data_IF_993235274698
#
_entry.id   IF_993235274698
#
_cell.length_a   1.000
_cell.length_b   1.000
_cell.length_c   1.000
_cell.angle_alpha   90.00
_cell.angle_beta   90.00
_cell.angle_gamma   90.00
#
_symmetry.space_group_name_H-M   'P 1'
#
loop_
_entity.id
_entity.type
_entity.pdbx_description
1 polymer ?
#
# COMPACT_ATOMS: atom_id res chain seq x y z
N UNK A 1 45.67 44.20 11.74
CA UNK A 1 44.40 43.83 11.07
C UNK A 1 44.54 42.20 10.70
N UNK A 2 44.10 41.10 11.50
CA UNK A 2 43.20 40.39 11.34
C UNK A 2 42.69 39.28 10.17
N UNK A 3 42.68 38.40 10.24
CA UNK A 3 41.67 37.66 10.96
C UNK A 3 42.19 36.15 11.30
N UNK A 4 42.51 35.23 11.92
CA UNK A 4 42.68 34.13 12.23
C UNK A 4 41.23 33.61 12.28
N UNK A 5 40.91 33.04 11.40
CA UNK A 5 39.53 32.00 10.85
C UNK A 5 39.84 30.68 12.02
N UNK A 6 39.13 31.18 12.98
CA UNK A 6 39.01 29.51 13.73
C UNK A 6 37.54 28.77 13.52
N UNK A 7 37.68 27.54 12.66
CA UNK A 7 37.10 26.80 11.92
C UNK A 7 36.80 26.12 13.10
N UNK A 8 35.67 26.48 14.13
CA UNK A 8 34.10 26.10 14.57
C UNK A 8 33.71 23.99 14.17
N UNK A 9 34.76 23.49 14.57
CA UNK A 9 34.07 22.16 14.26
C UNK A 9 32.40 22.14 14.89
N UNK A 10 31.81 21.73 14.40
CA UNK A 10 30.08 21.35 14.94
C UNK A 10 30.05 20.04 15.06
N UNK A 11 29.82 19.50 16.09
CA UNK A 11 30.10 18.15 16.88
C UNK A 11 28.49 18.04 16.05
N UNK A 12 28.39 16.68 15.65
CA UNK A 12 27.13 16.33 15.15
C UNK A 12 26.69 15.62 16.43
N UNK A 13 25.07 16.51 16.53
CA UNK A 13 24.74 15.60 17.49
C UNK A 13 24.80 14.54 17.09
N UNK A 14 24.71 13.30 17.95
CA UNK A 14 24.50 12.40 17.72
C UNK A 14 23.17 11.54 17.54
N UNK A 15 22.26 11.41 16.37
CA UNK A 15 21.10 11.02 15.85
C UNK A 15 20.93 9.95 16.54
N UNK A 16 19.51 9.72 16.85
CA UNK A 16 19.08 8.03 17.44
C UNK A 16 19.53 7.21 16.62
N UNK A 17 20.18 6.08 16.87
CA UNK A 17 20.30 5.36 16.07
C UNK A 17 18.96 4.70 15.74
N UNK A 18 18.85 4.70 13.99
CA UNK A 18 17.28 4.34 13.72
C UNK A 18 17.38 2.49 14.25
N UNK A 19 15.98 2.66 14.53
CA UNK A 19 15.74 0.91 14.69
C UNK A 19 16.17 0.37 13.93
N UNK A 20 16.72 -0.64 13.83
CA UNK A 20 17.25 -2.00 13.15
C UNK A 20 15.95 -2.94 12.81
N UNK A 21 15.63 -2.85 11.43
CA UNK A 21 14.47 -3.76 11.49
C UNK A 21 14.00 -5.22 11.77
N UNK A 22 13.01 -5.06 12.33
CA UNK A 22 12.70 -6.93 13.17
C UNK A 22 12.40 -7.60 11.90
N UNK A 23 12.58 -8.64 11.10
CA UNK A 23 12.12 -9.48 10.14
C UNK A 23 11.21 -10.41 10.50
N UNK A 24 10.41 -10.30 9.45
CA UNK A 24 8.98 -10.64 9.33
C UNK A 24 8.80 -11.98 9.91
N UNK A 25 8.14 -12.88 10.96
CA UNK A 25 8.17 -14.16 11.29
C UNK A 25 6.70 -14.98 10.35
N UNK A 26 7.57 -16.15 9.47
CA UNK A 26 6.72 -16.50 8.89
C UNK A 26 5.32 -16.98 9.12
N UNK A 27 3.91 -16.70 8.48
CA UNK A 27 2.69 -17.29 9.07
C UNK A 27 2.88 -18.92 9.22
N UNK A 28 2.29 -19.31 10.17
CA UNK A 28 1.85 -20.53 10.45
C UNK A 28 0.74 -21.14 9.48
N UNK A 29 0.88 -20.78 8.31
CA UNK A 29 -0.09 -21.24 7.34
C UNK A 29 -0.62 -22.89 7.44
N UNK A 30 -1.84 -23.78 7.52
CA UNK A 30 -2.36 -24.09 7.14
C UNK A 30 -2.76 -24.31 6.20
N UNK A 31 -3.22 -25.14 5.41
CA UNK A 31 -3.69 -25.38 3.89
C UNK A 31 -5.05 -24.81 4.18
N UNK A 32 -5.75 -24.20 3.37
CA UNK A 32 -7.56 -23.99 3.34
C UNK A 32 -8.13 -23.51 4.34
N UNK A 33 -6.85 -22.62 5.87
CA UNK A 33 -7.40 -22.16 7.11
C UNK A 33 -8.63 -21.00 6.04
N UNK A 34 -8.44 -20.35 5.46
CA UNK A 34 -9.27 -19.56 4.66
C UNK A 34 -10.14 -19.62 3.70
N UNK A 35 -11.41 -20.58 3.42
CA UNK A 35 -11.61 -20.94 2.14
C UNK A 35 -12.71 -19.97 1.56
N UNK A 36 -11.89 -19.67 0.11
CA UNK A 36 -12.45 -18.53 -0.63
C UNK A 36 -13.27 -19.15 -1.95
N UNK A 37 -14.32 -18.47 -2.55
CA UNK A 37 -14.77 -19.30 -3.58
C UNK A 37 -14.54 -18.55 -5.01
N UNK A 38 -14.45 -18.69 -5.81
CA UNK A 38 -14.32 -18.01 -7.11
C UNK A 38 -15.49 -17.70 -7.85
N UNK A 39 -15.90 -16.57 -8.38
CA UNK A 39 -17.42 -16.70 -8.55
C UNK A 39 -17.10 -17.02 -10.45
N UNK A 40 -17.84 -18.21 -10.82
CA UNK A 40 -17.80 -18.76 -12.24
C UNK A 40 -18.22 -17.38 -13.35
N UNK A 41 -17.05 -17.80 -14.22
CA UNK A 41 -16.98 -16.58 -15.04
C UNK A 41 -18.00 -16.45 -16.13
N UNK A 42 -19.12 -17.04 -16.20
CA UNK A 42 -20.17 -16.94 -16.99
C UNK A 42 -21.59 -16.28 -16.14
N UNK A 43 -21.09 -16.36 -14.34
CA UNK A 43 -21.91 -15.89 -13.85
C UNK A 43 -22.52 -14.06 -14.08
N UNK A 44 -23.78 -14.29 -14.03
CA UNK A 44 -24.34 -12.73 -14.03
C UNK A 44 -23.77 -11.24 -13.09
N UNK A 45 -23.40 -12.03 -12.39
CA UNK A 45 -22.40 -10.94 -11.45
C UNK A 45 -21.63 -10.23 -11.95
N UNK A 46 -20.49 -10.47 -13.02
CA UNK A 46 -19.93 -9.40 -13.83
C UNK A 46 -20.61 -8.63 -14.53
N UNK A 47 -21.57 -8.98 -14.80
CA UNK A 47 -22.24 -7.30 -15.64
C UNK A 47 -22.99 -6.51 -13.93
N UNK A 48 -23.01 -7.06 -13.28
CA UNK A 48 -23.09 -6.17 -11.81
C UNK A 48 -22.06 -5.52 -11.34
N UNK A 49 -21.42 -6.06 -11.31
CA UNK A 49 -19.77 -5.85 -10.47
C UNK A 49 -18.93 -5.28 -11.02
N UNK A 50 -18.79 -4.31 -12.22
CA UNK A 50 -17.67 -3.84 -12.93
C UNK A 50 -16.53 -3.17 -12.53
N UNK A 51 -15.55 -2.95 -13.14
CA UNK A 51 -14.32 -2.18 -13.12
C UNK A 51 -14.70 -0.81 -13.52
N UNK A 52 -13.36 0.08 -13.68
CA UNK A 52 -13.55 0.90 -14.13
C UNK A 52 -13.86 1.42 -15.73
N UNK A 53 -13.53 0.52 -16.46
CA UNK A 53 -13.19 0.16 -17.86
C UNK A 53 -14.47 -0.75 -18.23
N UNK A 54 -15.30 -1.40 -17.33
CA UNK A 54 -16.56 -2.78 -17.88
C UNK A 54 -16.18 -4.19 -17.29
N UNK A 55 -16.36 -4.85 -17.62
CA UNK A 55 -16.48 -6.17 -17.52
C UNK A 55 -14.60 -6.88 -17.01
N UNK A 56 -14.43 -7.23 -16.40
CA UNK A 56 -13.08 -7.77 -16.13
C UNK A 56 -12.79 -9.32 -16.06
N UNK A 57 -13.83 -10.18 -16.49
CA UNK A 57 -13.99 -11.26 -16.65
C UNK A 57 -12.88 -11.63 -17.30
N UNK A 58 -12.79 -11.44 -18.70
CA UNK A 58 -12.01 -11.79 -19.83
C UNK A 58 -10.39 -11.49 -18.91
N UNK A 59 -9.85 -10.59 -18.31
CA UNK A 59 -8.93 -10.41 -17.95
C UNK A 59 -8.22 -11.76 -16.68
N UNK A 60 -9.06 -11.91 -16.34
CA UNK A 60 -9.16 -13.19 -15.06
C UNK A 60 -9.05 -14.51 -15.98
N UNK A 61 -10.03 -14.66 -17.02
CA UNK A 61 -10.07 -15.86 -17.84
C UNK A 61 -8.21 -16.40 -18.64
N UNK A 62 -7.67 -14.90 -18.96
CA UNK A 62 -6.41 -14.73 -19.28
C UNK A 62 -5.31 -15.08 -18.26
N UNK A 63 -5.26 -14.49 -16.95
CA UNK A 63 -4.65 -14.49 -16.08
C UNK A 63 -5.06 -16.62 -15.60
N UNK A 64 -5.62 -16.89 -15.50
CA UNK A 64 -6.23 -18.00 -14.72
C UNK A 64 -5.62 -19.31 -16.17
N UNK A 65 -5.11 -18.94 -17.01
CA UNK A 65 -4.80 -19.53 -17.93
C UNK A 65 -3.32 -20.00 -18.11
N UNK A 66 -2.20 -20.44 -19.17
CA UNK A 66 -1.15 -20.60 -19.24
C UNK A 66 -0.77 -19.71 -19.75
N UNK A 67 0.72 -18.83 -19.37
CA UNK A 67 1.11 -17.04 -19.85
C UNK A 67 1.29 -17.44 -21.14
N UNK A 68 2.15 -18.48 -21.32
CA UNK A 68 2.66 -18.46 -22.83
C UNK A 68 1.60 -18.86 -23.87
N UNK A 69 0.57 -19.00 -23.75
CA UNK A 69 -0.85 -19.37 -24.27
C UNK A 69 -1.81 -17.95 -24.45
N UNK A 70 -1.72 -17.02 -23.44
CA UNK A 70 -2.23 -15.96 -23.28
C UNK A 70 -2.58 -15.20 -24.92
N UNK A 71 -4.17 -14.81 -24.91
CA UNK A 71 -4.67 -14.77 -26.25
C UNK A 71 -4.41 -12.90 -26.29
N UNK A 72 -4.56 -12.88 -27.78
CA UNK A 72 -4.28 -11.18 -27.80
C UNK A 72 -5.15 -10.22 -27.05
N UNK A 73 -4.53 -9.44 -26.29
CA UNK A 73 -5.34 -8.42 -25.19
C UNK A 73 -5.05 -7.23 -25.83
N UNK A 74 -5.74 -5.99 -25.89
CA UNK A 74 -5.56 -4.78 -25.63
C UNK A 74 -5.00 -4.33 -24.86
N UNK A 75 -4.36 -2.94 -25.44
CA UNK A 75 -3.22 -2.43 -23.97
C UNK A 75 -4.28 -0.64 -23.11
N UNK A 76 -4.94 -1.09 -22.31
CA UNK A 76 -5.68 0.04 -21.89
C UNK A 76 -4.73 1.57 -21.48
N UNK A 77 -3.60 0.90 -21.17
CA UNK A 77 -2.39 2.30 -20.57
C UNK A 77 -1.57 2.49 -21.92
N UNK A 78 -2.49 2.96 -22.83
CA UNK A 78 -1.35 3.24 -23.78
C UNK A 78 -0.05 4.21 -24.04
N UNK A 79 0.04 4.93 -23.00
CA UNK A 79 1.37 5.82 -22.86
C UNK A 79 2.43 4.91 -22.30
N UNK A 80 2.43 3.98 -21.68
CA UNK A 80 3.18 2.75 -21.53
C UNK A 80 4.08 2.51 -22.87
N UNK A 81 5.33 3.06 -22.77
CA UNK A 81 6.13 2.20 -24.14
C UNK A 81 6.52 0.92 -23.97
N UNK A 82 6.73 0.31 -22.52
CA UNK A 82 7.66 -1.14 -22.44
C UNK A 82 6.47 -1.86 -22.99
N UNK A 83 8.06 -3.25 -23.71
CA UNK A 83 7.11 -4.20 -24.15
C UNK A 83 6.57 -5.29 -23.42
N UNK A 84 5.51 -5.74 -23.56
CA UNK A 84 4.76 -6.49 -22.37
C UNK A 84 4.03 -7.73 -23.37
N UNK A 85 4.36 -8.85 -22.52
CA UNK A 85 3.11 -10.24 -23.17
C UNK A 85 1.94 -9.98 -22.64
N UNK A 86 0.80 -10.98 -23.30
CA UNK A 86 -0.42 -10.38 -23.47
C UNK A 86 -0.94 -10.96 -22.18
N UNK A 87 0.26 -12.22 -21.47
CA UNK A 87 -0.39 -11.86 -19.93
C UNK A 87 0.15 -10.89 -18.91
N UNK A 88 0.87 -9.99 -19.18
CA UNK A 88 1.20 -8.61 -18.46
C UNK A 88 0.06 -7.87 -18.73
N UNK A 89 0.10 -7.19 -20.40
CA UNK A 89 -1.31 -6.58 -20.52
C UNK A 89 -2.68 -6.50 -20.00
N UNK A 90 -2.80 -8.36 -19.59
CA UNK A 90 -4.09 -8.52 -19.13
C UNK A 90 -4.18 -8.44 -17.39
N UNK A 91 -2.79 -8.37 -16.82
CA UNK A 91 -2.57 -8.02 -15.26
C UNK A 91 -2.63 -6.86 -15.49
N UNK A 92 -2.24 -5.31 -16.20
CA UNK A 92 -2.21 -4.30 -16.12
C UNK A 92 -3.70 -4.11 -16.35
N UNK A 93 -4.25 -4.31 -17.47
CA UNK A 93 -5.84 -3.84 -17.57
C UNK A 93 -7.03 -4.20 -16.50
N UNK A 94 -6.57 -5.62 -15.82
CA UNK A 94 -7.41 -6.03 -14.46
C UNK A 94 -6.96 -4.80 -13.49
N UNK A 95 -5.89 -4.60 -13.07
CA UNK A 95 -5.13 -3.42 -12.17
C UNK A 95 -6.41 -1.89 -12.47
N UNK A 96 -6.13 -1.95 -14.11
CA UNK A 96 -6.59 -0.26 -14.31
C UNK A 96 -8.13 -0.47 -13.92
N UNK A 97 -8.91 -1.83 -13.83
CA UNK A 97 -10.08 -1.99 -13.51
C UNK A 97 -10.29 -2.06 -12.48
N UNK A 98 -9.67 -2.60 -11.53
CA UNK A 98 -9.96 -2.73 -10.08
C UNK A 98 -9.47 -1.15 -9.00
N UNK A 99 -8.51 -0.43 -9.36
CA UNK A 99 -8.16 0.23 -8.56
C UNK A 99 -7.47 1.89 -9.44
N UNK A 100 -8.25 1.84 -10.67
CA UNK A 100 -8.02 3.32 -11.38
C UNK A 100 -8.37 4.95 -10.58
N UNK A 101 -7.82 5.47 -10.67
CA UNK A 101 -7.61 6.77 -9.71
C UNK A 101 -7.90 6.63 -8.51
N UNK A 102 -7.05 5.20 -7.78
CA UNK A 102 -7.19 5.29 -6.37
C UNK A 102 -8.92 5.15 -6.10
N UNK A 103 -9.57 4.71 -6.89
CA UNK A 103 -10.94 4.80 -6.70
C UNK A 103 -11.13 3.01 -6.32
N UNK A 104 -12.36 2.61 -5.49
CA UNK A 104 -12.59 1.40 -5.38
C UNK A 104 -13.76 1.07 -6.25
N UNK A 105 -13.50 -0.24 -7.25
CA UNK A 105 -15.03 -0.47 -8.22
C UNK A 105 -15.31 -1.68 -7.94
N UNK A 106 -16.63 -2.01 -7.80
CA UNK A 106 -17.11 -3.01 -7.26
C UNK A 106 -16.60 -4.52 -8.20
N UNK A 107 -16.22 -4.70 -9.20
CA UNK A 107 -15.64 -5.59 -9.22
C UNK A 107 -14.13 -6.24 -8.90
N UNK A 108 -13.95 -5.54 -7.78
CA UNK A 108 -12.62 -5.94 -6.81
C UNK A 108 -13.73 -6.93 -6.16
N UNK A 109 -14.56 -6.80 -5.24
CA UNK A 109 -15.32 -7.95 -4.71
C UNK A 109 -15.38 -9.19 -5.52
N UNK A 110 -15.72 -9.29 -6.66
CA UNK A 110 -15.28 -10.19 -7.09
C UNK A 110 -13.73 -11.02 -7.68
N UNK A 111 -13.47 -10.14 -8.00
CA UNK A 111 -11.88 -10.33 -8.47
C UNK A 111 -10.15 -10.55 -7.72
N UNK A 112 -11.08 -10.05 -6.15
CA UNK A 112 -10.04 -10.45 -5.12
C UNK A 112 -9.69 -11.99 -4.95
N UNK A 113 -10.55 -12.68 -4.72
CA UNK A 113 -10.54 -14.17 -4.96
C UNK A 113 -9.78 -14.88 -5.67
N UNK A 114 -9.96 -14.58 -6.65
CA UNK A 114 -9.00 -14.82 -8.34
C UNK A 114 -7.31 -13.90 -8.16
N UNK A 115 -7.06 -12.97 -7.29
CA UNK A 115 -6.35 -12.72 -7.17
C UNK A 115 -5.41 -13.86 -6.00
N UNK A 116 -6.22 -14.08 -5.01
CA UNK A 116 -5.88 -14.76 -3.95
C UNK A 116 -4.90 -16.03 -4.60
N UNK A 117 -5.90 -16.60 -5.73
CA UNK A 117 -5.65 -17.96 -6.16
C UNK A 117 -4.39 -17.67 -7.24
N UNK A 118 -4.21 -16.76 -8.15
CA UNK A 118 -3.25 -16.48 -8.53
C UNK A 118 -1.85 -16.37 -7.90
N UNK A 119 -2.07 -15.14 -6.73
CA UNK A 119 -0.92 -15.44 -5.89
C UNK A 119 -0.40 -17.34 -5.43
N UNK A 120 -1.22 -17.90 -4.90
CA UNK A 120 -1.25 -19.36 -4.22
C UNK A 120 -0.60 -20.10 -5.53
N UNK A 121 -0.55 -19.86 -6.48
CA UNK A 121 -0.45 -20.19 -8.14
C UNK A 121 1.29 -20.03 -7.95
N UNK A 122 1.65 -18.32 -7.92
CA UNK A 122 2.75 -18.31 -8.17
C UNK A 122 3.95 -18.46 -7.29
N UNK A 123 3.58 -18.68 -5.69
CA UNK A 123 4.11 -18.84 -4.64
C UNK A 123 4.51 -20.62 -4.75
N UNK A 124 3.99 -21.21 -5.75
CA UNK A 124 4.11 -22.84 -5.93
C UNK A 124 5.22 -22.97 -7.13
N UNK A 125 5.21 -21.40 -7.60
CA UNK A 125 5.95 -21.89 -8.98
C UNK A 125 7.22 -21.11 -8.57
N UNK A 126 7.19 -20.62 -7.22
CA UNK A 126 8.33 -19.73 -6.42
C UNK A 126 8.69 -18.56 -7.02
N UNK A 127 7.34 -17.42 -8.41
CA UNK A 127 8.00 -16.65 -8.84
C UNK A 127 7.86 -15.60 -7.95
N UNK A 128 8.90 -14.94 -7.75
CA UNK A 128 9.05 -13.53 -6.43
C UNK A 128 8.01 -12.47 -7.25
N UNK A 129 8.89 -12.16 -8.56
CA UNK A 129 8.06 -11.19 -9.14
C UNK A 129 7.06 -11.07 -9.34
N UNK A 130 5.83 -12.10 -9.51
CA UNK A 130 4.76 -12.42 -9.65
C UNK A 130 4.08 -12.30 -8.56
N UNK A 131 4.86 -12.39 -7.60
CA UNK A 131 3.96 -12.52 -6.13
C UNK A 131 4.21 -11.00 -5.65
N UNK A 132 5.69 -10.13 -6.19
CA UNK A 132 6.11 -8.78 -5.72
C UNK A 132 4.31 -8.37 -6.61
N UNK A 133 4.46 -8.61 -7.46
CA UNK A 133 3.03 -7.63 -9.02
C UNK A 133 1.78 -7.89 -8.45
N UNK A 134 1.62 -9.55 -7.54
CA UNK A 134 0.12 -9.61 -6.91
C UNK A 134 -0.16 -9.23 -5.27
N UNK A 135 1.20 -8.32 -4.44
CA UNK A 135 1.14 -7.91 -3.70
C UNK A 135 0.38 -6.45 -3.79
N UNK A 136 1.37 -6.00 -4.68
CA UNK A 136 1.02 -4.44 -4.91
C UNK A 136 -0.38 -4.33 -5.62
N UNK A 137 -0.76 -5.51 -6.76
CA UNK A 137 -2.45 -5.37 -6.92
C UNK A 137 -3.58 -5.43 -5.47
N UNK A 138 -3.17 -6.67 -4.91
CA UNK A 138 -3.86 -6.78 -4.32
C UNK A 138 -4.06 -5.46 -3.03
N UNK A 139 -2.75 -5.36 -2.74
CA UNK A 139 -2.58 -3.48 -1.65
C UNK A 139 -3.53 -2.98 -1.90
N UNK A 140 -3.10 -2.10 -2.86
CA UNK A 140 -3.77 -0.91 -4.10
C UNK A 140 -5.28 -0.65 -4.13
N UNK A 141 -5.93 -2.36 -4.37
CA UNK A 141 -7.52 -2.45 -4.10
C UNK A 141 -7.76 -2.26 -2.71
N UNK A 142 -7.05 -2.83 -1.65
CA UNK A 142 -7.82 -2.95 -0.17
C UNK A 142 -7.36 -1.16 0.15
N UNK A 143 -6.10 -0.96 -0.37
CA UNK A 143 -6.27 0.75 0.09
C UNK A 143 -7.70 1.48 -0.60
N UNK A 144 -8.14 1.11 -1.41
CA UNK A 144 -9.07 2.16 -2.04
C UNK A 144 -10.63 1.17 -1.36
N UNK A 145 -10.63 0.32 -0.57
CA UNK A 145 -11.39 -0.31 0.03
C UNK A 145 -11.39 0.58 1.37
N UNK A 146 -11.87 1.73 1.50
CA UNK A 146 -11.98 2.45 2.97
C UNK A 146 -13.58 2.91 2.93
N UNK A 147 -14.03 2.80 1.82
CA UNK A 147 -15.66 3.09 1.84
C UNK A 147 -16.24 2.32 2.31
N UNK A 148 -17.73 2.42 3.00
CA UNK A 148 -18.95 1.61 3.86
C UNK A 148 -19.77 0.67 2.81
N UNK A 149 -19.69 0.97 1.32
CA UNK A 149 -19.83 0.16 0.45
C UNK A 149 -19.64 -1.28 0.63
N UNK A 150 -20.57 -2.05 0.86
CA UNK A 150 -20.87 -4.16 0.98
C UNK A 150 -21.51 -4.58 -0.32
N UNK A 151 -21.07 -5.37 -1.04
CA UNK A 151 -22.23 -6.07 -1.69
C UNK A 151 -22.90 -6.22 -0.87
N UNK A 152 -24.35 -6.87 -1.82
CA UNK A 152 -25.48 -6.88 -1.03
C UNK A 152 -25.62 -8.86 -1.31
N UNK A 153 -24.56 -9.44 -1.66
CA UNK A 153 -24.50 -10.82 -1.81
C UNK A 153 -23.75 -11.32 -0.42
N UNK A 154 -24.17 -11.73 0.94
CA UNK A 154 -23.05 -12.34 2.14
C UNK A 154 -22.33 -13.19 1.02
N UNK A 155 -22.05 -14.29 0.43
CA UNK A 155 -21.25 -15.05 0.22
C UNK A 155 -20.50 -14.29 -1.19
N UNK A 156 -20.49 -13.13 -1.63
CA UNK A 156 -19.17 -12.21 -2.12
C UNK A 156 -18.41 -11.82 -0.89
N UNK A 157 -19.22 -11.39 -0.09
CA UNK A 157 -18.86 -10.65 1.04
C UNK A 157 -17.80 -11.57 1.73
N UNK A 158 -18.17 -12.66 2.10
CA UNK A 158 -17.71 -14.14 2.87
C UNK A 158 -15.97 -14.33 1.78
N UNK A 159 -16.64 -14.33 1.13
CA UNK A 159 -15.28 -15.02 -0.31
C UNK A 159 -14.02 -13.71 -0.48
N UNK A 160 -14.75 -12.48 -0.09
CA UNK A 160 -13.58 -11.49 -0.40
C UNK A 160 -12.71 -11.19 0.74
N UNK A 161 -13.67 -11.56 2.05
CA UNK A 161 -12.84 -11.39 3.05
C UNK A 161 -11.51 -12.49 3.32
N UNK A 162 -12.34 -13.74 3.48
CA UNK A 162 -11.62 -15.05 3.25
C UNK A 162 -10.09 -15.01 2.19
N UNK A 163 -10.73 -14.50 0.94
CA UNK A 163 -9.39 -13.93 -0.06
C UNK A 163 -8.40 -13.38 0.75
N UNK A 164 -8.68 -12.14 1.25
CA UNK A 164 -7.71 -10.62 2.05
C UNK A 164 -7.06 -11.76 2.56
N UNK A 165 -7.45 -12.78 3.98
CA UNK A 165 -6.57 -13.77 4.85
C UNK A 165 -5.80 -14.34 4.15
N UNK A 166 -6.04 -14.86 3.24
CA UNK A 166 -5.20 -15.58 2.29
C UNK A 166 -4.28 -14.82 1.98
N UNK A 167 -4.32 -13.95 0.99
CA UNK A 167 -2.98 -12.77 0.46
C UNK A 167 -2.55 -12.51 1.96
N UNK A 168 -2.95 -12.22 2.67
CA UNK A 168 -2.42 -11.55 3.99
C UNK A 168 -1.29 -12.55 4.38
N UNK A 169 -1.76 -14.03 4.81
CA UNK A 169 -0.81 -14.98 4.73
C UNK A 169 0.41 -15.05 4.18
N UNK A 170 0.27 -15.14 2.55
CA UNK A 170 1.26 -15.07 1.62
C UNK A 170 1.74 -14.05 1.23
N UNK A 171 1.60 -12.97 1.71
CA UNK A 171 2.34 -11.37 2.06
C UNK A 171 3.25 -11.59 3.15
N UNK A 172 2.89 -12.23 4.14
CA UNK A 172 3.54 -12.09 5.23
C UNK A 172 4.32 -13.30 5.22
N UNK A 173 4.79 -13.87 4.62
CA UNK A 173 5.29 -15.67 4.20
C UNK A 173 6.57 -14.96 3.45
N UNK A 174 6.35 -13.77 2.35
CA UNK A 174 6.78 -12.70 1.06
C UNK A 174 7.94 -11.89 2.19
N UNK A 175 7.38 -11.43 2.75
CA UNK A 175 8.41 -10.62 3.99
C UNK A 175 9.18 -11.29 5.03
N UNK A 176 9.19 -12.56 4.94
CA UNK A 176 9.63 -12.96 6.20
C UNK A 176 10.78 -13.53 4.85
N UNK A 177 11.06 -14.12 4.07
CA UNK A 177 11.88 -14.76 2.84
C UNK A 177 12.41 -13.95 1.90
N UNK A 178 11.57 -12.77 1.46
CA UNK A 178 12.20 -11.67 -0.06
C UNK A 178 12.22 -10.56 0.68
N UNK A 179 12.45 -9.90 1.58
CA UNK A 179 12.84 -8.63 1.48
C UNK A 179 14.61 -8.21 1.16
N UNK A 180 15.39 -9.13 0.63
CA UNK A 180 16.08 -9.09 -0.13
C UNK A 180 15.87 -8.64 -1.48
N UNK A 181 14.90 -9.24 -2.00
CA UNK A 181 14.19 -9.02 -3.14
C UNK A 181 13.75 -7.63 -3.49
N UNK A 182 13.22 -6.93 -2.45
CA UNK A 182 12.70 -6.01 -2.41
C UNK A 182 13.21 -4.59 -1.86
N UNK A 183 14.44 -4.90 -1.49
CA UNK A 183 15.44 -3.52 -0.82
C UNK A 183 16.39 -3.70 -2.47
N UNK A 184 16.53 -4.92 -3.36
CA UNK A 184 17.01 -4.59 -4.83
C UNK A 184 16.24 -3.76 -5.44
N UNK A 185 14.91 -3.43 -5.41
CA UNK A 185 14.24 -2.10 -6.01
C UNK A 185 14.65 -0.51 -5.79
N UNK A 186 14.38 0.19 -7.22
CA UNK A 186 14.03 1.27 -6.39
C UNK A 186 13.18 2.17 -5.96
N UNK A 187 13.62 3.00 -4.84
CA UNK A 187 12.68 3.65 -3.32
C UNK A 187 11.51 3.89 -3.77
N UNK A 188 11.19 4.60 -5.17
CA UNK A 188 9.53 4.44 -5.40
C UNK A 188 8.83 2.90 -5.18
N UNK A 189 9.16 2.12 -5.83
CA UNK A 189 9.14 0.90 -6.03
C UNK A 189 9.01 -0.02 -4.49
N UNK A 190 9.86 0.59 -3.43
CA UNK A 190 9.70 -0.02 -2.21
C UNK A 190 9.07 0.86 -1.10
N UNK A 191 8.62 1.73 -1.56
CA UNK A 191 7.72 2.29 -0.80
C UNK A 191 6.04 2.38 -1.34
N UNK A 192 5.80 1.93 -2.94
CA UNK A 192 4.62 1.39 -3.02
C UNK A 192 4.54 -0.04 -2.47
N UNK A 193 5.21 -0.86 -2.22
CA UNK A 193 5.02 -1.85 -1.69
C UNK A 193 5.01 -1.95 -0.50
N UNK A 194 5.52 -1.38 0.56
CA UNK A 194 5.05 -0.68 2.10
C UNK A 194 3.60 -0.51 2.21
N UNK A 195 3.68 0.28 1.12
CA UNK A 195 2.09 0.76 1.62
C UNK A 195 0.87 -0.18 1.10
N UNK A 196 1.20 -1.30 0.08
CA UNK A 196 0.42 -2.47 -0.64
C UNK A 196 0.72 -3.31 0.93
N UNK A 197 1.47 -3.20 1.60
CA UNK A 197 1.50 -4.21 2.73
C UNK A 197 0.75 -3.93 3.74
N UNK A 198 0.81 -2.55 4.22
CA UNK A 198 0.18 -1.69 4.93
C UNK A 198 -1.51 -1.64 5.00
N UNK A 199 -1.76 -1.70 3.49
CA UNK A 199 -3.31 -2.22 3.11
C UNK A 199 -3.53 -3.42 3.64
N UNK A 200 -2.42 -5.00 3.28
CA UNK A 200 -2.94 -5.74 3.69
C UNK A 200 -3.23 -6.50 4.73
N UNK A 201 -2.19 -6.03 5.34
CA UNK A 201 -1.83 -5.98 6.70
C UNK A 201 -2.89 -5.87 8.01
N UNK A 202 -4.05 -4.61 7.40
CA UNK A 202 -5.14 -4.32 7.93
C UNK A 202 -5.34 -2.98 8.09
N UNK A 203 -4.46 -2.16 7.77
CA UNK A 203 -4.11 -0.81 7.99
C UNK A 203 -4.58 0.24 6.65
N UNK A 204 -5.96 0.03 6.00
CA UNK A 204 -5.99 0.75 4.88
C UNK A 204 -6.05 1.84 4.52
N UNK A 205 -6.79 2.42 5.72
CA UNK A 205 -7.12 3.88 5.55
C UNK A 205 -5.45 4.33 5.83
N UNK A 206 -4.39 4.15 6.40
CA UNK A 206 -3.44 4.55 6.47
C UNK A 206 -2.71 4.61 4.70
N UNK A 207 -2.84 2.99 4.90
CA UNK A 207 -2.12 2.64 3.18
C UNK A 207 -3.09 3.52 1.96
N UNK A 208 -4.45 4.07 1.74
CA UNK A 208 -4.77 5.02 1.02
C UNK A 208 -4.03 6.34 1.29
N UNK A 209 -3.90 6.70 2.48
CA UNK A 209 -3.49 8.04 2.67
C UNK A 209 -1.86 8.07 2.38
N UNK A 210 -0.95 7.33 2.58
CA UNK A 210 0.12 6.96 2.33
C UNK A 210 0.50 7.02 0.64
N UNK A 211 -0.43 6.13 0.15
CA UNK A 211 -0.39 6.32 -1.29
C UNK A 211 -1.48 7.32 -2.06
N UNK A 212 -1.88 8.38 -1.37
CA UNK A 212 -2.61 9.39 -1.89
C UNK A 212 -1.54 10.55 -2.04
N UNK A 213 -0.94 10.90 -0.69
CA UNK A 213 -0.02 11.34 -0.77
C UNK A 213 1.35 10.88 -1.40
N UNK A 214 1.53 9.74 -1.38
CA UNK A 214 3.15 9.31 -2.23
C UNK A 214 4.02 9.60 -1.19
N UNK A 215 3.94 9.75 0.30
CA UNK A 215 4.99 10.25 1.41
C UNK A 215 5.68 11.66 0.93
N UNK A 216 4.93 12.32 -0.10
CA UNK A 216 5.63 13.35 -0.10
C UNK A 216 5.00 15.09 0.33
N UNK A 217 3.39 14.50 0.75
CA UNK A 217 3.03 15.55 1.32
C UNK A 217 2.14 15.88 2.43
N UNK A 218 1.80 16.19 3.57
CA UNK A 218 0.71 16.80 4.51
C UNK A 218 -0.76 17.22 4.24
N UNK A 219 -1.25 17.18 3.42
CA UNK A 219 -2.13 18.03 3.04
C UNK A 219 -3.59 17.72 3.94
N UNK A 220 -4.18 18.97 4.72
CA UNK A 220 -4.84 18.57 5.78
C UNK A 220 -6.08 19.82 5.66
N UNK A 221 -7.17 19.11 5.76
CA UNK A 221 -8.39 20.06 6.16
C UNK A 221 -8.23 20.07 7.83
N UNK A 222 -8.38 21.65 7.86
CA UNK A 222 -8.70 21.74 9.48
C UNK A 222 -10.26 21.49 10.09
N UNK A 223 -10.29 20.36 11.00
CA UNK A 223 -11.31 20.44 11.60
C UNK A 223 -12.11 21.43 12.58
N UNK A 224 -11.67 22.47 12.69
CA UNK A 224 -12.41 23.59 13.20
C UNK A 224 -12.98 24.48 12.60
N UNK A 225 -11.95 24.88 11.63
CA UNK A 225 -12.54 26.02 10.59
C UNK A 225 -12.57 25.54 8.88
N UNK A 226 -11.97 24.35 8.98
CA UNK A 226 -12.44 24.10 7.14
C UNK A 226 -11.30 24.74 6.36
N UNK A 227 -10.18 25.50 7.05
CA UNK A 227 -9.05 25.51 6.38
C UNK A 227 -8.49 24.13 5.66
N UNK A 228 -8.20 24.57 4.01
CA UNK A 228 -7.49 23.38 3.42
C UNK A 228 -5.69 24.46 3.10
N UNK A 229 -4.86 23.47 3.89
CA UNK A 229 -3.53 23.50 3.84
C UNK A 229 -2.86 22.56 2.75
N UNK A 230 -2.70 23.29 1.63
CA UNK A 230 -1.85 22.16 0.31
C UNK A 230 -0.70 23.06 0.55
N UNK A 231 0.13 23.60 1.09
CA UNK A 231 1.18 24.01 1.63
C UNK A 231 2.26 22.95 1.48
N UNK A 232 1.54 22.09 2.48
CA UNK A 232 2.72 21.29 3.11
C UNK A 232 3.05 19.95 2.35
N UNK A 233 3.90 20.00 1.19
CA UNK A 233 4.37 19.06 0.90
C UNK A 233 6.34 19.68 0.48
N UNK A 234 7.12 18.34 1.12
CA UNK A 234 8.22 18.34 1.53
C UNK A 234 9.22 18.85 0.58
N UNK A 235 9.87 19.32 0.82
CA UNK A 235 11.21 20.04 0.27
C UNK A 235 10.53 21.40 -0.32
N UNK A 236 9.36 21.88 -0.19
CA UNK A 236 8.58 22.95 -1.04
C UNK A 236 8.50 23.89 0.85
N UNK A 237 7.92 23.10 1.93
CA UNK A 237 7.60 23.93 3.14
C UNK A 237 7.91 23.18 4.41
N UNK A 238 8.43 24.40 4.84
CA UNK A 238 9.42 23.39 6.04
C UNK A 238 8.11 23.29 7.12
N UNK A 239 7.62 22.18 6.77
CA UNK A 239 6.40 21.46 8.18
C UNK A 239 6.43 21.52 9.27
N UNK A 240 7.94 21.42 9.54
CA UNK A 240 8.01 22.18 10.87
C UNK A 240 7.37 23.11 11.92
N UNK A 241 6.68 24.48 10.89
CA UNK A 241 6.52 25.06 11.40
C UNK A 241 5.02 25.04 11.63
N UNK A 242 4.59 24.07 11.32
CA UNK A 242 3.07 23.47 11.77
C UNK A 242 2.57 22.23 12.16
N UNK A 243 3.35 21.36 12.27
CA UNK A 243 3.45 19.68 12.10
C UNK A 243 4.52 19.96 13.50
N UNK A 244 4.45 19.64 14.98
CA UNK A 244 5.46 18.79 16.01
C UNK A 244 5.22 17.66 15.28
N UNK A 245 6.60 16.71 14.81
CA UNK A 245 6.53 15.63 14.69
C UNK A 245 6.27 14.50 15.78
N UNK A 246 5.99 13.57 15.36
CA UNK A 246 5.56 12.37 16.91
C UNK A 246 7.42 11.76 16.77
N UNK A 247 7.21 11.46 17.67
CA UNK A 247 8.67 9.96 18.14
C UNK A 247 8.62 8.38 17.07
N UNK A 248 9.57 8.84 16.52
CA UNK A 248 9.83 7.23 16.09
C UNK A 248 9.56 6.20 17.34
N UNK A 249 9.14 5.44 17.32
CA UNK A 249 9.09 4.03 17.94
C UNK A 249 10.35 4.00 18.70
N UNK A 250 10.75 3.60 20.08
CA UNK A 250 11.65 3.34 20.25
C UNK A 250 12.11 2.21 20.70
N UNK A 251 11.13 0.93 20.70
CA UNK A 251 10.66 -0.10 20.97
C UNK A 251 10.86 -1.11 19.84
N UNK A 252 11.22 -2.22 20.14
CA UNK A 252 11.37 -3.44 18.78
C UNK A 252 10.08 -3.98 18.53
N UNK A 253 10.03 -4.17 17.42
CA UNK A 253 8.80 -5.08 16.90
C UNK A 253 8.73 -6.53 16.98
N UNK A 254 7.70 -7.20 17.36
CA UNK A 254 8.33 -8.62 17.58
C UNK A 254 8.14 -9.86 16.33
N UNK A 255 8.16 -8.86 14.93
CA UNK A 255 8.04 -9.48 13.80
C UNK A 255 7.09 -10.42 13.84
N UNK A 256 5.69 -10.31 14.44
CA UNK A 256 4.59 -11.03 14.37
C UNK A 256 2.98 -10.77 14.72
N UNK A 257 3.12 -9.62 15.60
CA UNK A 257 2.05 -8.71 16.11
C UNK A 257 1.55 -7.81 15.03
N UNK A 258 0.28 -7.17 14.66
CA UNK A 258 -0.21 -6.24 13.93
C UNK A 258 -0.98 -5.63 14.61
N UNK A 259 -1.00 -5.59 15.74
CA UNK A 259 -1.57 -4.87 16.96
C UNK A 259 -1.45 -3.10 17.10
N UNK A 260 0.03 -2.65 16.66
CA UNK A 260 0.50 -1.65 16.53
C UNK A 260 0.46 -1.40 15.19
N UNK A 261 0.30 -0.79 13.93
CA UNK A 261 0.74 0.06 13.00
C UNK A 261 1.88 0.50 13.13
N UNK A 262 1.83 1.61 13.89
CA UNK A 262 2.37 2.55 14.06
C UNK A 262 3.89 1.62 14.10
N UNK A 263 4.20 1.00 14.96
CA UNK A 263 5.30 0.30 15.50
C UNK A 263 5.71 -0.93 14.27
N UNK A 264 4.60 -1.33 13.81
CA UNK A 264 5.22 -2.53 12.44
C UNK A 264 5.82 -1.87 11.22
N UNK A 265 4.77 -0.92 11.02
CA UNK A 265 5.00 -0.17 9.64
C UNK A 265 6.62 0.59 9.80
N UNK A 266 7.34 1.39 10.81
CA UNK A 266 8.43 1.94 11.17
C UNK A 266 9.53 0.91 10.99
N UNK A 267 9.06 -0.54 11.34
CA UNK A 267 9.71 -1.23 11.61
C UNK A 267 9.80 -1.90 10.02
N UNK A 268 9.11 -2.32 8.90
CA UNK A 268 9.52 -1.92 7.73
C UNK A 268 9.75 -1.31 6.73
N UNK A 269 9.78 0.10 7.07
CA UNK A 269 10.57 1.21 6.38
C UNK A 269 12.68 0.96 6.48
N UNK A 270 12.34 0.25 8.04
CA UNK A 270 13.80 0.24 8.52
C UNK A 270 14.49 -1.09 7.48
N UNK A 271 13.68 -2.09 7.58
CA UNK A 271 13.81 -3.44 6.66
C UNK A 271 14.00 -2.64 5.09
N UNK A 272 13.18 -1.67 4.40
CA UNK A 272 13.47 -1.44 3.57
C UNK A 272 14.68 -0.30 2.68
N UNK A 273 15.03 -0.40 4.31
CA UNK A 273 16.21 1.19 4.01
C UNK A 273 15.94 1.85 3.40
N UNK A 274 14.63 2.59 4.00
CA UNK A 274 14.49 3.98 3.61
C UNK A 274 13.93 4.80 5.19
N UNK A 275 15.26 5.49 4.97
CA UNK A 275 15.78 6.50 5.89
C UNK A 275 14.80 7.94 6.63
N UNK A 276 15.08 8.05 4.64
CA UNK A 276 14.10 9.18 4.44
C UNK A 276 12.13 9.18 4.67
N UNK A 277 12.06 7.83 4.05
CA UNK A 277 10.78 7.16 4.75
C UNK A 277 10.52 6.98 6.21
N UNK A 278 10.89 7.06 6.64
CA UNK A 278 11.07 6.78 7.72
C UNK A 278 10.70 7.93 8.87
N UNK A 279 11.59 9.04 8.80
CA UNK A 279 11.98 10.92 8.88
C UNK A 279 10.62 11.14 8.92
N UNK A 280 9.72 11.02 7.58
CA UNK A 280 8.57 11.31 6.99
C UNK A 280 7.50 11.06 7.79
N UNK A 281 7.44 9.63 7.79
CA UNK A 281 6.46 8.81 8.94
C UNK A 281 6.39 9.78 10.38
N UNK A 282 7.38 10.07 10.92
CA UNK A 282 7.13 11.01 11.91
C UNK A 282 6.31 12.02 11.70
N UNK A 283 6.29 12.94 10.49
CA UNK A 283 5.09 14.23 10.77
C UNK A 283 4.04 13.41 10.63
N UNK A 284 3.58 12.08 9.70
CA UNK A 284 2.28 11.67 9.24
C UNK A 284 1.56 11.25 10.52
N UNK A 285 2.18 10.96 11.68
CA UNK A 285 2.13 10.22 13.06
C UNK A 285 2.38 11.77 13.76
N UNK A 286 2.36 12.54 13.57
CA UNK A 286 2.46 14.08 14.25
C UNK A 286 1.27 14.60 14.37
N UNK A 287 1.17 15.85 14.73
CA UNK A 287 0.24 16.97 15.07
C UNK A 287 0.09 18.13 14.60
N UNK A 288 -0.66 18.49 13.90
CA UNK A 288 -0.88 19.32 13.27
C UNK A 288 -1.21 20.67 14.17
N UNK A 289 -0.80 21.93 14.05
CA UNK A 289 -1.56 23.28 14.50
C UNK A 289 -1.84 24.20 13.51
N UNK A 290 -3.53 24.28 13.39
CA UNK A 290 -3.80 24.76 11.71
C UNK A 290 -3.11 26.67 12.32
N UNK A 291 -2.77 27.41 11.04
CA UNK A 291 -2.36 28.94 11.25
C UNK A 291 -3.27 30.13 11.13
N UNK A 292 -4.67 29.04 10.85
CA UNK A 292 -6.07 30.21 10.84
C UNK A 292 -6.57 30.48 12.17
N UNK A 293 -6.72 28.88 13.06
CA UNK A 293 -7.64 28.94 14.19
C UNK A 293 -6.59 28.59 15.14
N UNK A 294 -5.53 28.35 15.19
CA UNK A 294 -4.77 27.46 16.60
C UNK A 294 -5.23 26.05 16.98
N UNK A 295 -6.31 25.33 15.83
CA UNK A 295 -6.76 24.06 16.37
C UNK A 295 -5.74 23.29 16.00
N UNK A 296 -5.66 22.23 17.10
CA UNK A 296 -4.33 21.22 16.65
C UNK A 296 -4.98 19.67 16.65
N UNK A 297 -4.79 18.93 15.95
CA UNK A 297 -5.33 17.65 14.88
C UNK A 297 -4.17 16.44 15.34
N UNK A 298 -4.44 15.43 15.17
CA UNK A 298 -3.25 14.37 14.84
C UNK A 298 -3.53 14.65 13.04
N UNK A 299 -2.56 14.89 12.47
CA UNK A 299 -2.07 15.00 11.00
C UNK A 299 -3.16 13.79 10.12
N UNK A 300 -2.95 12.60 10.75
CA UNK A 300 -3.65 12.16 9.58
C UNK A 300 -5.04 11.82 10.06
N UNK A 301 -5.65 12.55 11.06
CA UNK A 301 -7.16 13.09 10.79
C UNK A 301 -7.37 14.17 9.81
N UNK A 302 -6.54 14.62 10.19
CA UNK A 302 -6.98 16.31 9.13
C UNK A 302 -7.37 15.79 7.49
N UNK A 303 -5.65 15.19 7.68
CA UNK A 303 -5.60 14.30 5.82
C UNK A 303 -6.60 13.81 5.77
N UNK A 304 -7.14 12.84 6.82
CA UNK A 304 -8.77 11.70 5.98
C UNK A 304 -9.79 13.16 5.28
N UNK A 305 -9.79 13.95 6.45
CA UNK A 305 -10.89 15.00 5.52
C UNK A 305 -10.42 16.02 4.27
N UNK A 306 -9.04 15.93 4.37
CA UNK A 306 -8.73 15.92 2.71
C UNK A 306 -8.44 14.82 1.54
N UNK A 307 -8.40 13.83 2.17
CA UNK A 307 -8.36 12.86 0.83
C UNK A 307 -9.83 11.83 0.61
N UNK A 308 -10.89 11.60 1.96
CA UNK A 308 -11.84 11.32 1.89
C UNK A 308 -13.00 11.78 2.12
#
# INVERSE_FOLDING_TARGET
MELTKTTASKEKKTGTQPCAGVPFQAAEQRTGQYPYTLQELDSPLWEAYRGAYGNVREYLMILMGERELAPETFKLRRLDKTPKTNYEMAFDNLCENLWHQMSFYPATWLAMPYLARLMENWEKEKDREWLFQGILAAGSCLATDVYDSRPEDACVQESYENAILQIRAITTDFLAEHMDYVQEKDIGWRRGFAFAVTAILGEKRLAFMLTMSGLESCYIVCPGCENCDEDMEFGYFDLSERIEKAEAPDEKWDGVSLADGKLWLFNLFALLDDTEGMERLCYYFGTYTCPECGEQTPVFTGMEGYFL
#
